data_IF_731985598906
#
_entry.id   IF_731985598906
#
_cell.length_a   1.000
_cell.length_b   1.000
_cell.length_c   1.000
_cell.angle_alpha   90.00
_cell.angle_beta   90.00
_cell.angle_gamma   90.00
#
_symmetry.space_group_name_H-M   'P 1'
#
loop_
_entity.id
_entity.type
_entity.pdbx_description
1 polymer ?
#
# COMPACT_ATOMS: atom_id res chain seq x y z
N UNK A 1 -36.19 18.21 -39.00
CA UNK A 1 -35.93 18.84 -37.50
C UNK A 1 -36.90 18.17 -36.85
N UNK A 2 -36.70 17.36 -35.68
CA UNK A 2 -35.44 17.21 -35.19
C UNK A 2 -35.63 15.26 -35.11
N UNK A 3 -34.83 14.40 -34.79
CA UNK A 3 -34.21 12.97 -34.65
C UNK A 3 -34.32 13.12 -32.58
N UNK A 4 -35.53 12.72 -32.09
CA UNK A 4 -35.43 12.03 -30.78
C UNK A 4 -35.01 10.53 -30.83
N UNK A 5 -34.03 9.73 -30.44
CA UNK A 5 -34.52 9.69 -29.25
C UNK A 5 -32.77 9.05 -28.78
N UNK A 6 -32.15 9.86 -27.65
CA UNK A 6 -30.85 9.41 -27.36
C UNK A 6 -31.20 8.00 -26.38
N UNK A 7 -30.75 6.84 -26.42
CA UNK A 7 -30.60 6.16 -25.59
C UNK A 7 -29.71 6.04 -24.69
N UNK A 8 -30.02 6.68 -23.48
CA UNK A 8 -29.06 6.52 -22.77
C UNK A 8 -29.37 5.47 -21.51
N UNK A 9 -28.65 4.55 -21.53
CA UNK A 9 -28.80 3.85 -19.84
C UNK A 9 -27.94 4.74 -19.07
N UNK A 10 -28.81 4.44 -18.03
CA UNK A 10 -27.71 4.98 -16.36
C UNK A 10 -27.67 4.13 -15.85
N UNK A 11 -25.95 3.61 -15.14
CA UNK A 11 -25.55 2.84 -14.43
C UNK A 11 -26.04 3.83 -13.08
N UNK A 12 -26.79 3.81 -12.18
CA UNK A 12 -26.71 3.87 -10.85
C UNK A 12 -25.69 3.08 -9.86
N UNK A 13 -24.55 3.18 -9.66
CA UNK A 13 -23.80 2.55 -8.64
C UNK A 13 -24.02 3.05 -7.27
N UNK A 14 -24.66 2.42 -6.40
CA UNK A 14 -25.46 2.53 -5.27
C UNK A 14 -24.93 3.35 -4.44
N UNK A 15 -26.32 3.94 -3.36
CA UNK A 15 -25.30 4.69 -2.23
C UNK A 15 -23.91 4.49 -1.06
N UNK A 16 -23.03 5.26 -0.84
CA UNK A 16 -22.11 5.35 -0.83
C UNK A 16 -21.48 4.42 0.22
N UNK A 17 -21.07 3.24 -0.09
CA UNK A 17 -20.56 2.71 1.00
C UNK A 17 -19.56 2.45 1.00
N UNK A 18 -18.79 3.32 1.57
CA UNK A 18 -17.13 3.48 1.95
C UNK A 18 -16.42 2.65 3.10
N UNK A 19 -17.55 1.63 3.10
CA UNK A 19 -17.13 0.86 3.92
C UNK A 19 -16.35 -0.80 3.78
N UNK A 20 -16.33 -0.85 2.37
CA UNK A 20 -15.05 -2.16 2.03
C UNK A 20 -14.14 -1.51 1.31
N UNK A 21 -13.55 -0.60 1.63
CA UNK A 21 -11.62 -0.39 0.69
C UNK A 21 -10.85 -0.50 2.32
N UNK A 22 -11.46 -1.30 2.82
CA UNK A 22 -10.41 -1.01 4.25
C UNK A 22 -8.96 -2.29 4.13
N UNK A 23 -9.13 -3.34 3.00
CA UNK A 23 -8.31 -4.32 3.01
C UNK A 23 -7.98 -4.71 1.77
N UNK A 24 -6.84 -4.16 1.24
CA UNK A 24 -5.82 -4.51 0.22
C UNK A 24 -5.87 -2.83 -0.94
N UNK A 25 -6.52 -1.98 -0.59
CA UNK A 25 -7.32 -1.14 -1.65
C UNK A 25 -5.17 -0.48 -1.62
N UNK A 26 -4.80 -0.05 -2.94
CA UNK A 26 -3.68 0.48 -3.35
C UNK A 26 -3.75 2.28 -4.04
N UNK A 27 -4.85 2.62 -3.46
CA UNK A 27 -4.88 3.81 -4.13
C UNK A 27 -6.57 4.30 -4.76
N UNK A 28 -6.55 4.99 -4.83
CA UNK A 28 -8.18 5.79 -5.31
C UNK A 28 -8.25 7.34 -5.78
N UNK A 29 -8.02 6.86 -7.45
CA UNK A 29 -7.63 8.62 -8.12
C UNK A 29 -9.05 8.60 -8.92
N UNK A 30 -9.52 10.14 -8.78
CA UNK A 30 -10.91 10.40 -9.26
C UNK A 30 -10.76 11.38 -10.64
N UNK A 31 -9.89 10.94 -10.88
CA UNK A 31 -9.32 11.82 -12.78
C UNK A 31 -10.09 12.95 -12.93
N UNK A 32 -10.60 13.76 -11.87
CA UNK A 32 -11.35 14.96 -12.36
C UNK A 32 -11.08 16.09 -12.08
N UNK A 33 -9.67 16.17 -11.86
CA UNK A 33 -8.38 17.47 -11.76
C UNK A 33 -8.61 18.47 -12.33
N UNK A 34 -8.36 19.96 -12.25
CA UNK A 34 -9.03 20.92 -12.96
C UNK A 34 -8.06 21.78 -13.69
N UNK A 35 -6.38 21.35 -13.25
CA UNK A 35 -5.70 21.67 -13.92
C UNK A 35 -4.16 20.66 -13.35
N UNK A 36 -3.30 20.60 -14.52
CA UNK A 36 -1.87 19.99 -14.15
C UNK A 36 -1.33 20.81 -12.35
N UNK A 37 -0.61 19.34 -11.99
CA UNK A 37 0.00 19.82 -10.71
C UNK A 37 -0.93 20.47 -9.46
N UNK A 38 -1.99 19.97 -9.06
CA UNK A 38 -3.35 20.32 -8.85
C UNK A 38 -3.01 19.30 -6.82
N UNK A 39 -2.19 18.35 -6.82
CA UNK A 39 -2.58 18.00 -5.86
C UNK A 39 -0.84 18.52 -4.79
N UNK A 40 -0.89 18.32 -3.73
CA UNK A 40 0.43 19.14 -3.04
C UNK A 40 1.73 18.67 -2.94
N UNK A 41 1.95 17.07 -3.91
CA UNK A 41 3.58 16.75 -3.78
C UNK A 41 3.82 16.47 -5.06
N UNK A 42 3.00 16.53 -6.01
CA UNK A 42 3.34 15.88 -7.99
C UNK A 42 3.14 17.38 -8.58
N UNK A 43 3.82 16.93 -9.55
CA UNK A 43 4.22 16.97 -11.37
C UNK A 43 3.35 16.34 -11.83
N UNK A 44 2.12 17.16 -12.37
CA UNK A 44 1.11 16.20 -13.77
C UNK A 44 0.67 15.36 -13.19
N UNK A 45 -0.11 15.38 -12.31
CA UNK A 45 -0.60 14.18 -11.29
C UNK A 45 -2.42 14.11 -10.89
N UNK A 46 -2.44 13.05 -10.98
CA UNK A 46 -3.97 12.79 -10.39
C UNK A 46 -4.11 12.58 -9.11
N UNK A 47 -4.60 13.19 -8.32
CA UNK A 47 -4.65 13.27 -6.45
C UNK A 47 -5.22 11.99 -5.84
N UNK A 48 -4.71 11.58 -5.12
CA UNK A 48 -4.90 10.39 -4.53
C UNK A 48 -6.14 10.71 -3.16
N UNK A 49 -7.30 10.20 -3.52
CA UNK A 49 -8.78 10.04 -2.57
C UNK A 49 -9.02 9.17 -1.96
N UNK A 50 -7.91 8.44 -1.64
CA UNK A 50 -7.98 6.87 -0.57
C UNK A 50 -7.38 7.47 0.86
N UNK A 51 -6.62 8.25 0.71
CA UNK A 51 -6.19 8.88 2.37
C UNK A 51 -4.66 8.30 2.47
N UNK A 52 -3.83 7.44 1.08
CA UNK A 52 -2.76 7.02 1.57
C UNK A 52 -1.72 8.25 0.83
N UNK A 53 -2.12 9.00 -0.05
CA UNK A 53 -0.98 10.08 -0.33
C UNK A 53 -0.51 9.77 -1.08
N UNK A 54 -0.55 8.77 -2.34
CA UNK A 54 -0.41 8.04 -3.32
C UNK A 54 -0.92 8.78 -4.43
N UNK A 55 0.04 10.08 -4.56
CA UNK A 55 -0.39 10.90 -6.02
C UNK A 55 0.21 10.13 -6.84
N UNK A 56 -0.11 10.30 -8.53
CA UNK A 56 0.08 9.79 -9.37
C UNK A 56 0.46 10.13 -10.92
N UNK A 57 1.59 10.16 -11.49
CA UNK A 57 2.26 11.14 -12.58
C UNK A 57 1.46 10.64 -13.64
N UNK A 58 0.71 11.56 -14.39
CA UNK A 58 0.34 11.37 -16.00
C UNK A 58 2.10 11.36 -17.13
N UNK A 59 1.83 10.53 -18.00
CA UNK A 59 2.87 10.82 -19.15
C UNK A 59 2.60 10.78 -20.28
N UNK A 60 2.91 11.63 -20.81
CA UNK A 60 2.86 11.55 -22.22
C UNK A 60 2.25 13.06 -22.37
N UNK A 61 1.47 13.77 -23.29
CA UNK A 61 0.99 15.06 -23.90
C UNK A 61 -0.63 15.00 -22.89
N UNK A 62 -0.43 13.91 -21.70
CA UNK A 62 -1.64 14.24 -21.20
C UNK A 62 -2.16 15.48 -20.36
N UNK A 63 -3.66 15.58 -20.85
CA UNK A 63 -4.30 17.13 -20.27
C UNK A 63 -5.44 17.51 -19.91
N UNK A 64 -6.05 18.07 -18.91
CA UNK A 64 -7.55 17.98 -18.44
C UNK A 64 -8.33 18.22 -19.47
N UNK A 65 -9.41 18.00 -19.85
CA UNK A 65 -10.28 18.53 -20.55
C UNK A 65 -11.74 18.51 -20.14
N UNK A 66 -12.60 19.20 -20.19
CA UNK A 66 -14.24 18.69 -19.67
C UNK A 66 -14.90 17.80 -20.03
N UNK A 67 -15.18 16.95 -19.29
CA UNK A 67 -15.81 15.30 -19.11
C UNK A 67 -17.14 15.87 -18.50
N UNK A 68 -17.87 14.82 -19.14
CA UNK A 68 -19.51 14.96 -18.75
C UNK A 68 -20.29 14.91 -17.73
N UNK A 69 -19.34 15.15 -16.41
CA UNK A 69 -19.61 16.03 -15.25
C UNK A 69 -18.59 16.71 -14.89
N UNK A 70 -17.85 17.25 -15.29
CA UNK A 70 -16.96 18.16 -15.01
C UNK A 70 -15.60 18.11 -15.91
N UNK A 71 -14.57 18.16 -14.88
CA UNK A 71 -13.75 17.74 -15.48
C UNK A 71 -13.05 16.60 -15.61
N UNK A 72 -12.49 16.33 -16.73
CA UNK A 72 -11.67 14.84 -16.42
C UNK A 72 -10.20 14.82 -17.32
N UNK A 73 -9.66 13.84 -17.10
CA UNK A 73 -8.36 13.67 -17.80
C UNK A 73 -8.43 13.19 -19.69
N UNK A 74 -7.78 13.69 -20.55
CA UNK A 74 -7.81 13.52 -21.68
C UNK A 74 -7.08 11.82 -22.07
N UNK A 75 -6.82 11.20 -22.46
CA UNK A 75 -6.77 10.23 -22.82
C UNK A 75 -6.20 10.09 -24.48
N UNK A 76 -5.61 10.45 -25.21
CA UNK A 76 -5.81 10.74 -26.58
C UNK A 76 -5.67 9.64 -27.57
N UNK A 77 -5.20 8.63 -27.09
CA UNK A 77 -4.39 6.93 -27.81
C UNK A 77 -2.87 7.05 -28.11
N UNK A 78 -2.76 8.10 -28.21
CA UNK A 78 -1.23 8.25 -28.64
C UNK A 78 -0.11 8.48 -27.03
N UNK A 79 0.44 7.23 -26.71
CA UNK A 79 1.39 7.60 -25.45
C UNK A 79 1.04 7.95 -23.63
N UNK A 80 -0.22 8.07 -23.73
CA UNK A 80 -0.75 8.60 -22.56
C UNK A 80 -1.30 7.64 -21.75
N UNK A 81 -0.47 8.07 -20.15
CA UNK A 81 -0.73 6.74 -19.53
C UNK A 81 -1.05 7.42 -18.28
N UNK A 82 -1.64 6.81 -16.97
CA UNK A 82 -1.26 6.91 -15.58
C UNK A 82 -0.43 5.81 -15.05
N UNK A 83 0.74 6.31 -14.26
CA UNK A 83 1.88 5.16 -13.89
C UNK A 83 1.22 5.25 -12.57
N UNK A 84 0.81 4.57 -12.07
CA UNK A 84 0.80 3.54 -10.78
C UNK A 84 2.25 2.89 -10.48
N UNK A 85 2.86 3.55 -9.98
CA UNK A 85 4.33 2.88 -9.26
C UNK A 85 3.51 2.64 -7.84
N UNK A 86 2.96 1.44 -7.44
CA UNK A 86 2.46 1.80 -5.94
C UNK A 86 4.58 2.12 -5.20
N UNK A 87 4.60 3.22 -4.28
CA UNK A 87 5.61 3.12 -3.49
C UNK A 87 6.30 1.65 -3.73
N UNK A 88 7.08 1.46 -4.00
CA UNK A 88 7.80 0.05 -3.92
C UNK A 88 7.66 -0.58 -3.12
N UNK A 89 6.89 -2.02 -3.06
CA UNK A 89 7.08 -2.74 -1.85
C UNK A 89 8.28 -2.44 -1.18
N UNK A 90 8.22 -2.00 -0.45
CA UNK A 90 9.74 -1.29 -0.22
C UNK A 90 10.91 -1.87 0.29
N UNK A 91 11.28 -2.33 -1.05
CA UNK A 91 12.33 -3.37 0.07
C UNK A 91 13.48 -3.07 0.52
N UNK A 92 13.65 -3.39 1.97
CA UNK A 92 14.50 -2.60 2.56
C UNK A 92 15.73 -2.29 2.14
N UNK A 93 17.03 -3.05 1.71
CA UNK A 93 17.56 -2.94 0.92
C UNK A 93 17.65 -4.46 -0.02
N UNK A 94 18.32 -3.94 -1.25
CA UNK A 94 18.54 -5.37 -2.67
C UNK A 94 19.77 -6.42 -2.29
N UNK A 95 20.43 -6.06 -1.55
CA UNK A 95 21.54 -6.65 -0.91
C UNK A 95 20.75 -7.91 -0.03
N UNK A 96 19.36 -7.73 0.65
CA UNK A 96 18.86 -8.78 1.41
C UNK A 96 17.94 -9.56 0.07
N UNK A 97 18.39 -10.36 0.53
CA UNK A 97 17.50 -11.52 -1.21
C UNK A 97 16.02 -12.53 -0.95
N UNK A 98 15.69 -12.49 0.14
CA UNK A 98 14.45 -12.94 1.16
C UNK A 98 14.02 -12.16 2.31
N UNK A 99 12.65 -12.19 1.81
CA UNK A 99 11.66 -12.00 2.68
C UNK A 99 10.31 -12.47 3.25
N UNK A 100 9.62 -12.54 4.19
CA UNK A 100 8.54 -12.87 4.68
C UNK A 100 7.86 -11.94 5.44
N UNK A 101 6.52 -12.30 4.93
CA UNK A 101 5.17 -10.91 6.12
C UNK A 101 5.04 -11.72 7.29
N UNK A 102 5.14 -11.25 8.48
CA UNK A 102 4.48 -11.56 9.37
C UNK A 102 3.67 -10.43 9.43
N UNK A 103 2.33 -11.70 9.75
CA UNK A 103 0.92 -10.67 9.99
C UNK A 103 0.45 -10.58 11.54
N UNK A 104 0.48 -9.91 12.65
CA UNK A 104 0.16 -9.53 13.78
C UNK A 104 -1.61 -9.80 14.13
N UNK A 105 -2.14 -10.60 14.78
CA UNK A 105 -4.00 -10.53 14.88
C UNK A 105 -3.67 -9.85 16.01
N UNK A 106 -4.42 -8.61 16.22
CA UNK A 106 -4.91 -8.30 17.24
C UNK A 106 -6.45 -7.86 17.65
N UNK A 107 -7.38 -8.60 16.68
CA UNK A 107 -9.04 -8.68 16.95
C UNK A 107 -9.41 -9.05 18.25
N UNK A 108 -9.07 -9.99 19.16
CA UNK A 108 -9.28 -10.08 20.59
C UNK A 108 -8.92 -8.54 21.74
N UNK A 109 -8.33 -7.74 20.98
CA UNK A 109 -8.25 -6.72 21.90
C UNK A 109 -9.52 -5.74 21.17
N UNK A 110 -9.79 -5.24 22.35
CA UNK A 110 -10.76 -3.78 22.59
C UNK A 110 -9.63 -2.62 21.94
N UNK A 111 -8.41 -2.13 21.99
CA UNK A 111 -7.77 -1.21 22.43
C UNK A 111 -6.21 -1.25 21.11
N UNK A 112 -5.98 -0.64 20.53
CA UNK A 112 -4.71 -0.40 19.74
C UNK A 112 -3.98 -0.68 20.79
N UNK A 113 -2.83 -0.93 20.12
CA UNK A 113 -1.43 -1.06 20.73
C UNK A 113 -0.11 -0.42 20.16
N UNK A 114 0.51 0.57 21.02
CA UNK A 114 1.16 1.65 20.29
C UNK A 114 2.59 0.97 20.86
N UNK A 115 3.47 1.25 20.36
CA UNK A 115 5.17 1.09 20.73
C UNK A 115 5.01 -0.22 21.92
N UNK A 116 4.19 -1.51 21.17
CA UNK A 116 4.36 -2.52 21.79
C UNK A 116 5.58 -3.51 21.55
N UNK A 117 5.97 -4.49 22.38
CA UNK A 117 6.95 -5.88 21.95
C UNK A 117 5.98 -6.53 21.59
N UNK A 118 6.07 -7.64 20.91
CA UNK A 118 5.30 -8.57 20.54
C UNK A 118 6.48 -9.70 20.17
N UNK A 119 6.14 -11.07 20.82
CA UNK A 119 6.97 -12.16 20.40
C UNK A 119 6.71 -12.99 19.07
N UNK A 120 7.59 -13.12 18.44
CA UNK A 120 7.92 -13.65 16.99
C UNK A 120 8.48 -14.80 17.18
N UNK A 121 7.82 -15.97 16.53
CA UNK A 121 8.58 -16.87 16.97
C UNK A 121 8.49 -17.63 15.53
N UNK A 122 9.96 -17.55 15.44
CA UNK A 122 10.26 -18.77 14.22
C UNK A 122 10.89 -20.27 14.22
N UNK A 123 10.06 -21.05 13.17
CA UNK A 123 10.55 -22.05 12.99
C UNK A 123 10.87 -22.57 11.31
N UNK A 124 11.32 -24.29 10.90
CA UNK A 124 11.65 -24.10 9.88
C UNK A 124 10.67 -23.81 8.81
N UNK A 125 9.09 -24.20 9.61
CA UNK A 125 8.42 -23.44 8.30
C UNK A 125 8.26 -22.13 8.32
N UNK A 126 8.54 -20.79 9.24
CA UNK A 126 8.63 -19.61 9.12
C UNK A 126 9.96 -19.15 8.67
N UNK A 127 10.99 -19.96 8.56
CA UNK A 127 12.33 -19.15 8.45
C UNK A 127 13.20 -20.28 7.40
N UNK A 128 13.77 -20.30 6.56
CA UNK A 128 15.11 -20.70 5.78
C UNK A 128 16.56 -20.95 6.34
N UNK A 129 16.47 -21.58 7.81
CA UNK A 129 18.09 -21.23 8.68
C UNK A 129 18.64 -21.46 7.59
N UNK A 130 18.66 -22.57 6.49
CA UNK A 130 19.86 -22.32 5.86
C UNK A 130 20.21 -20.98 4.79
N UNK A 131 19.43 -20.22 5.13
CA UNK A 131 19.62 -18.66 4.45
C UNK A 131 20.11 -17.70 5.82
N UNK A 132 20.52 -18.28 6.56
CA UNK A 132 20.55 -17.22 7.77
C UNK A 132 21.91 -17.34 8.57
N UNK A 133 22.40 -16.82 9.10
CA UNK A 133 23.60 -16.81 10.04
C UNK A 133 23.63 -17.49 11.68
N UNK A 134 24.12 -18.38 11.52
CA UNK A 134 24.49 -19.36 12.90
C UNK A 134 23.44 -18.65 14.69
N UNK A 135 23.66 -16.80 14.42
CA UNK A 135 22.93 -16.27 15.58
C UNK A 135 21.89 -15.45 15.31
N UNK A 136 21.59 -15.49 13.87
CA UNK A 136 20.30 -14.72 13.61
C UNK A 136 20.71 -13.11 13.25
N UNK A 137 22.42 -12.90 13.11
CA UNK A 137 22.84 -11.60 13.13
C UNK A 137 21.93 -11.06 11.81
N UNK A 138 22.03 -11.92 10.49
CA UNK A 138 21.55 -11.45 9.35
C UNK A 138 20.03 -11.27 9.26
N UNK A 139 19.27 -10.84 10.43
CA UNK A 139 17.89 -10.72 10.51
C UNK A 139 17.27 -9.32 10.69
N UNK A 140 16.60 -8.30 9.58
CA UNK A 140 15.85 -7.52 9.73
C UNK A 140 14.31 -7.53 9.88
N UNK A 141 13.76 -6.26 11.03
CA UNK A 141 11.98 -6.64 10.72
C UNK A 141 12.40 -5.34 10.62
N UNK A 142 11.28 -4.68 9.72
CA UNK A 142 10.62 -4.03 8.99
C UNK A 142 8.90 -3.23 9.01
N UNK A 143 8.60 -2.24 9.48
CA UNK A 143 7.41 -1.96 9.17
C UNK A 143 6.88 -2.35 8.02
N UNK A 144 5.45 -2.26 8.07
CA UNK A 144 4.48 -2.52 6.60
C UNK A 144 4.91 -1.24 5.24
N UNK A 145 5.47 -0.56 5.40
CA UNK A 145 6.38 0.46 4.56
C UNK A 145 7.45 -0.01 4.07
N UNK A 146 7.43 -1.84 4.40
CA UNK A 146 9.28 -1.99 3.86
C UNK A 146 10.50 -1.73 4.10
N UNK A 147 10.43 -0.58 4.88
CA UNK A 147 11.91 0.28 4.44
C UNK A 147 11.87 0.67 6.17
N UNK A 148 11.18 1.04 7.04
CA UNK A 148 11.49 1.10 8.16
C UNK A 148 11.67 0.18 9.10
N UNK A 149 13.44 0.49 9.50
CA UNK A 149 13.59 -0.83 10.69
C UNK A 149 12.87 -0.80 11.80
N UNK A 150 12.69 -1.83 12.34
CA UNK A 150 11.57 -1.82 13.74
C UNK A 150 12.79 -2.50 14.61
N UNK A 151 12.66 -1.51 15.87
CA UNK A 151 13.98 -2.36 17.08
C UNK A 151 13.22 -3.83 17.51
N UNK A 152 14.61 -4.68 18.04
CA UNK A 152 14.23 -6.48 17.87
C UNK A 152 14.84 -7.30 18.62
N UNK A 153 14.80 -7.63 19.33
CA UNK A 153 15.83 -8.36 20.54
C UNK A 153 15.73 -9.92 19.97
N UNK A 154 17.02 -10.45 19.75
CA UNK A 154 16.30 -12.36 19.97
C UNK A 154 16.79 -12.75 21.26
N UNK A 155 15.48 -13.25 22.19
CA UNK A 155 15.78 -14.31 23.14
C UNK A 155 16.73 -15.33 22.98
N UNK A 156 16.05 -15.95 21.91
CA UNK A 156 16.39 -17.57 21.60
C UNK A 156 16.42 -17.40 20.38
N UNK A 157 17.47 -18.16 19.66
CA UNK A 157 17.95 -18.51 18.31
C UNK A 157 18.62 -20.45 18.22
N UNK A 158 17.52 -20.91 17.89
CA UNK A 158 17.50 -22.62 17.64
C UNK A 158 17.78 -22.99 16.31
N UNK A 159 18.02 -22.68 15.62
CA UNK A 159 17.99 -23.42 14.55
C UNK A 159 17.31 -24.95 13.67
N UNK A 160 17.06 -25.51 14.89
CA UNK A 160 16.70 -27.04 14.90
C UNK A 160 15.29 -27.07 15.43
N UNK A 161 15.16 -26.01 16.20
CA UNK A 161 13.47 -25.77 16.86
C UNK A 161 12.95 -24.44 16.75
N UNK A 162 12.38 -23.78 17.33
CA UNK A 162 11.54 -22.89 17.69
C UNK A 162 12.64 -21.91 18.54
N UNK A 163 12.84 -20.59 17.43
CA UNK A 163 13.66 -19.62 17.57
C UNK A 163 12.83 -18.33 18.10
N UNK A 164 13.30 -17.28 19.16
CA UNK A 164 12.14 -16.23 19.63
C UNK A 164 12.85 -14.94 19.81
N UNK A 165 11.91 -14.16 18.94
CA UNK A 165 12.45 -12.51 18.72
C UNK A 165 11.26 -11.95 19.17
N UNK A 166 11.52 -10.70 20.36
CA UNK A 166 11.03 -9.83 20.57
C UNK A 166 11.04 -8.36 19.21
N UNK A 167 9.90 -7.75 18.83
CA UNK A 167 9.97 -6.93 18.16
C UNK A 167 8.65 -5.84 18.33
N UNK A 168 9.13 -4.69 18.58
CA UNK A 168 8.93 -3.90 19.05
C UNK A 168 7.79 -2.97 17.81
N UNK A 169 6.38 -3.26 18.02
CA UNK A 169 5.71 -2.79 17.11
C UNK A 169 5.08 -1.05 17.15
N UNK A 170 5.38 0.00 16.51
CA UNK A 170 4.74 1.04 16.77
C UNK A 170 3.24 0.89 16.70
N UNK A 171 2.63 0.73 15.99
CA UNK A 171 0.97 0.21 15.69
C UNK A 171 0.78 -0.87 15.39
N UNK A 172 -0.29 -1.91 16.52
CA UNK A 172 -1.22 -2.54 16.23
C UNK A 172 -2.70 -2.18 15.95
N UNK A 173 -3.19 -2.54 15.02
CA UNK A 173 -4.89 -1.54 14.95
C UNK A 173 -5.69 -2.96 15.55
N UNK A 174 -6.58 -2.46 15.95
CA UNK A 174 -7.57 -3.65 16.53
C UNK A 174 -7.95 -3.63 15.24
N UNK A 175 -8.25 -5.05 14.59
CA UNK A 175 -9.21 -5.72 12.92
C UNK A 175 -10.79 -5.26 13.47
#
# INVERSE_FOLDING_TARGET
IQKATNRGTSVTIGAKLQAFLNNGLIGHWKMDETADNSCSNGVSDSCDSSGIGLDVPWSGDTNTTIGKFGSAVSLDGTDDRITISPSSDSWYNTDWLNRRKVTFNNSASAVDLTNFPVLVKLNSDRIDYSKTQGYGQDIRFTDSDGNTPLSYEIEKWDETGESIVWVKVPNIKRC
#
